data_IF_564004059837
#
_entry.id   IF_564004059837
#
_cell.length_a   1.000
_cell.length_b   1.000
_cell.length_c   1.000
_cell.angle_alpha   90.00
_cell.angle_beta   90.00
_cell.angle_gamma   90.00
#
_symmetry.space_group_name_H-M   'P 1'
#
loop_
_entity.id
_entity.type
_entity.pdbx_description
1 polymer ?
#
# COMPACT_ATOMS: atom_id res chain seq x y z
N UNK A 1 9.18 -1.78 6.06
CA UNK A 1 7.96 -3.14 6.88
C UNK A 1 6.78 -3.60 5.71
N UNK A 2 6.73 -4.57 5.36
CA UNK A 2 5.74 -5.36 4.79
C UNK A 2 4.58 -6.11 5.89
N UNK A 3 3.25 -6.16 5.13
CA UNK A 3 2.59 -6.72 5.70
C UNK A 3 1.43 -7.66 4.64
N UNK A 4 0.81 -8.75 4.95
CA UNK A 4 -0.37 -8.93 4.22
C UNK A 4 -1.57 -7.77 5.16
N UNK A 5 -2.08 -7.44 4.21
CA UNK A 5 -3.45 -7.01 4.56
C UNK A 5 -5.10 -7.44 5.02
N UNK A 6 -4.79 -8.94 4.63
CA UNK A 6 -6.04 -9.70 4.96
C UNK A 6 -6.46 -9.17 6.32
N UNK A 7 -7.33 -9.23 7.07
CA UNK A 7 -8.34 -9.33 8.06
C UNK A 7 -7.68 -7.62 8.53
N UNK A 8 -6.96 -6.81 8.30
CA UNK A 8 -7.34 -5.38 8.56
C UNK A 8 -7.97 -4.27 7.66
N UNK A 9 -8.40 -3.14 8.75
CA UNK A 9 -9.10 -2.26 7.93
C UNK A 9 -7.79 -1.43 7.86
N UNK A 10 -6.56 -1.69 7.32
CA UNK A 10 -5.97 -0.61 6.55
C UNK A 10 -4.57 -0.59 7.35
N UNK A 11 -3.93 0.19 6.65
CA UNK A 11 -2.35 0.77 7.89
C UNK A 11 -3.08 1.56 8.79
N UNK A 12 -3.39 2.99 9.08
CA UNK A 12 -3.98 3.74 9.38
C UNK A 12 -4.62 3.47 10.92
N UNK A 13 -4.69 3.73 12.08
CA UNK A 13 -5.49 3.57 13.47
C UNK A 13 -6.91 4.64 13.49
N UNK A 14 -8.11 3.71 13.47
CA UNK A 14 -9.54 4.77 13.48
C UNK A 14 -9.93 4.81 14.83
N UNK A 15 -9.24 6.07 15.32
CA UNK A 15 -9.48 5.93 16.94
C UNK A 15 -11.23 5.96 17.01
N UNK A 16 -11.91 5.01 18.01
CA UNK A 16 -13.26 5.40 18.13
C UNK A 16 -14.13 3.93 17.18
N UNK A 17 -13.34 3.54 16.37
CA UNK A 17 -13.73 1.90 15.62
C UNK A 17 -13.15 0.60 15.91
N UNK A 18 -13.60 0.05 17.36
CA UNK A 18 -13.68 -0.81 18.05
C UNK A 18 -13.29 -2.29 16.98
N UNK A 19 -14.37 -2.61 15.74
CA UNK A 19 -14.73 -3.34 14.87
C UNK A 19 -13.50 -4.56 14.54
N UNK A 20 -12.24 -3.67 14.18
CA UNK A 20 -11.33 -4.22 13.22
C UNK A 20 -10.27 -3.51 13.65
N UNK A 21 -8.90 -4.36 14.01
CA UNK A 21 -7.51 -3.58 14.18
C UNK A 21 -6.55 -3.26 12.34
N UNK A 22 -6.18 -2.46 12.47
CA UNK A 22 -5.32 -1.94 11.44
C UNK A 22 -3.98 -2.62 11.63
N UNK A 23 -3.07 -1.96 10.66
CA UNK A 23 -1.65 -2.12 11.05
C UNK A 23 -0.97 -1.59 12.35
N UNK A 24 -1.26 -0.41 12.23
CA UNK A 24 -0.87 0.16 13.10
C UNK A 24 -0.97 -0.23 14.28
N UNK A 25 -2.23 -0.78 14.84
CA UNK A 25 -2.23 -1.29 15.71
C UNK A 25 -1.62 -2.60 16.15
N UNK A 26 -1.23 -3.35 15.48
CA UNK A 26 0.12 -4.32 15.82
C UNK A 26 1.19 -3.88 16.06
N UNK A 27 1.31 -2.89 14.96
CA UNK A 27 2.76 -2.17 14.99
C UNK A 27 3.17 -1.57 16.39
N UNK A 28 1.79 -0.42 16.84
CA UNK A 28 2.29 0.19 18.03
C UNK A 28 2.18 -0.98 19.52
N UNK A 29 1.63 -1.68 19.73
CA UNK A 29 1.60 -2.70 20.47
C UNK A 29 2.41 -3.62 20.48
N UNK A 30 3.51 -3.51 19.47
CA UNK A 30 4.74 -4.50 19.36
C UNK A 30 5.97 -3.32 19.91
N UNK A 31 5.78 -2.10 19.56
CA UNK A 31 7.05 -1.32 19.94
C UNK A 31 6.53 -1.14 21.59
N UNK A 32 5.03 -1.08 22.27
CA UNK A 32 5.10 -0.73 23.49
C UNK A 32 6.17 -1.97 24.39
N UNK A 33 5.12 -3.47 23.88
CA UNK A 33 5.77 -4.23 24.05
C UNK A 33 7.45 -4.61 24.37
N UNK A 34 7.78 -3.99 23.20
CA UNK A 34 9.67 -4.57 23.10
C UNK A 34 9.98 -3.12 23.94
N UNK A 35 9.36 -2.37 24.65
CA UNK A 35 10.03 -1.35 25.48
C UNK A 35 10.79 -0.34 25.00
N UNK A 36 10.28 -0.15 23.44
CA UNK A 36 10.74 0.70 22.61
C UNK A 36 10.27 2.23 22.75
N UNK A 37 8.91 2.17 23.17
CA UNK A 37 7.72 3.28 23.37
C UNK A 37 6.76 3.44 24.45
N UNK A 38 6.77 4.50 25.52
CA UNK A 38 6.06 4.30 26.21
C UNK A 38 4.60 4.04 25.93
N UNK A 39 3.70 3.47 27.15
CA UNK A 39 2.30 3.00 26.59
C UNK A 39 1.22 4.42 26.39
N UNK A 40 1.88 5.98 26.50
CA UNK A 40 1.26 6.79 26.72
C UNK A 40 2.01 7.64 25.65
N UNK A 41 3.03 7.02 24.38
CA UNK A 41 3.28 7.16 22.81
C UNK A 41 2.41 6.15 22.23
N UNK A 42 2.05 5.03 22.79
CA UNK A 42 1.02 4.23 22.19
C UNK A 42 -0.80 4.51 22.05
N UNK A 43 -0.96 5.46 22.79
CA UNK A 43 -2.29 5.90 22.89
C UNK A 43 -2.22 7.27 22.14
N UNK A 44 -1.00 8.52 22.02
CA UNK A 44 -0.84 9.47 20.62
C UNK A 44 0.03 9.30 20.91
N UNK A 45 0.34 8.65 19.47
CA UNK A 45 1.71 8.55 18.44
C UNK A 45 2.13 9.90 17.59
N UNK A 46 1.38 11.04 17.98
CA UNK A 46 1.86 12.29 17.78
C UNK A 46 3.20 12.38 18.66
N UNK A 47 3.19 11.73 20.06
CA UNK A 47 4.28 12.27 20.81
C UNK A 47 5.32 11.48 20.39
N UNK A 48 5.17 10.41 19.59
CA UNK A 48 6.54 9.71 18.96
C UNK A 48 7.35 9.83 17.63
N UNK A 49 6.01 11.33 17.00
CA UNK A 49 6.32 12.15 15.60
C UNK A 49 6.01 11.34 14.92
N UNK A 50 4.98 10.10 14.80
CA UNK A 50 4.66 8.82 13.88
C UNK A 50 4.47 9.30 12.45
N UNK A 51 5.19 8.68 11.71
CA UNK A 51 3.84 9.25 10.08
C UNK A 51 4.17 7.86 9.68
N UNK A 52 3.38 7.70 8.46
CA UNK A 52 3.48 6.65 7.40
C UNK A 52 3.48 7.21 6.14
N UNK A 53 4.47 6.78 5.00
CA UNK A 53 4.42 7.22 3.44
C UNK A 53 3.29 6.89 2.51
N UNK A 54 2.01 5.72 3.18
CA UNK A 54 0.99 5.45 2.81
C UNK A 54 -0.32 4.92 3.44
N UNK A 55 -0.98 5.94 3.61
CA UNK A 55 -2.30 5.13 4.11
C UNK A 55 -3.45 3.80 2.88
N UNK A 56 -3.32 2.70 3.02
CA UNK A 56 -3.26 1.33 2.75
C UNK A 56 -4.91 1.51 2.89
N UNK A 57 -5.76 1.36 2.30
CA UNK A 57 -7.14 0.73 2.37
C UNK A 57 -7.32 -0.06 2.69
N UNK A 58 -8.77 -1.13 3.61
CA UNK A 58 -8.51 -2.37 4.07
C UNK A 58 -8.41 -3.09 3.26
N UNK A 59 -7.74 -4.65 3.87
CA UNK A 59 -7.53 -5.62 2.82
C UNK A 59 -6.19 -5.24 1.89
N UNK A 60 -5.67 -4.07 2.04
CA UNK A 60 -4.76 -3.93 0.87
C UNK A 60 -2.88 -4.39 1.34
N UNK A 61 -2.46 -5.10 0.68
CA UNK A 61 -1.07 -5.56 1.32
C UNK A 61 0.14 -4.42 0.90
N UNK A 62 0.87 -4.48 1.86
CA UNK A 62 2.39 -3.64 1.18
C UNK A 62 3.60 -4.51 1.40
N UNK A 63 4.53 -4.53 0.48
CA UNK A 63 5.62 -5.07 0.40
C UNK A 63 7.01 -4.15 0.73
N UNK A 64 6.85 -2.97 0.85
CA UNK A 64 7.54 -1.75 1.25
C UNK A 64 7.01 -0.80 1.68
N UNK A 65 6.39 -0.69 2.57
CA UNK A 65 5.48 0.23 3.63
C UNK A 65 6.64 1.16 4.30
N UNK A 66 6.73 2.13 4.56
CA UNK A 66 8.05 2.80 4.99
C UNK A 66 7.51 3.88 6.29
N UNK A 67 7.42 3.86 7.23
CA UNK A 67 7.23 4.81 8.31
C UNK A 67 8.37 5.49 9.21
N UNK A 68 8.27 6.70 9.90
CA UNK A 68 9.17 7.18 10.55
C UNK A 68 8.90 7.54 12.02
N UNK A 69 9.36 6.99 12.91
CA UNK A 69 8.61 7.36 14.56
C UNK A 69 10.14 7.32 15.07
N UNK A 70 10.37 8.08 16.21
CA UNK A 70 10.66 8.34 17.59
C UNK A 70 11.12 7.11 19.02
N UNK A 71 11.67 6.68 19.05
CA UNK A 71 11.97 5.40 19.95
C UNK A 71 13.07 5.49 20.72
N UNK A 72 13.14 4.54 21.84
CA UNK A 72 14.10 4.18 22.50
C UNK A 72 15.20 2.99 21.15
N UNK A 73 16.29 3.05 21.05
CA UNK A 73 17.88 2.68 20.61
C UNK A 73 18.18 1.44 21.31
N UNK A 74 17.04 0.58 21.87
CA UNK A 74 18.06 -0.54 22.16
C UNK A 74 18.45 -1.73 21.56
N UNK A 75 19.26 -2.86 22.12
CA UNK A 75 19.48 -3.32 21.74
C UNK A 75 18.97 -4.69 21.10
N UNK A 76 19.27 -4.84 19.64
CA UNK A 76 18.61 -5.91 19.20
C UNK A 76 17.04 -5.73 19.15
N UNK A 77 16.95 -4.25 18.49
CA UNK A 77 15.90 -3.52 18.48
C UNK A 77 14.59 -3.80 17.02
N UNK A 78 15.10 -4.51 16.01
CA UNK A 78 14.73 -4.79 14.89
C UNK A 78 14.22 -6.24 15.30
N UNK A 79 14.50 -7.78 16.14
CA UNK A 79 14.30 -8.67 16.52
C UNK A 79 13.52 -8.60 17.45
N UNK A 80 13.17 -7.67 18.08
CA UNK A 80 12.54 -7.75 19.43
C UNK A 80 11.12 -7.15 18.81
N UNK A 81 11.14 -6.04 18.57
CA UNK A 81 9.60 -5.82 17.84
C UNK A 81 9.23 -6.49 16.91
N UNK A 82 10.08 -7.67 15.99
CA UNK A 82 9.55 -8.49 15.10
C UNK A 82 8.67 -9.64 16.05
N UNK A 83 9.39 -10.09 17.56
CA UNK A 83 9.03 -11.07 18.06
C UNK A 83 7.85 -10.73 18.57
N UNK A 84 7.20 -9.55 18.63
CA UNK A 84 5.63 -9.59 18.51
C UNK A 84 5.12 -9.01 17.76
N UNK A 85 5.40 -9.40 16.69
CA UNK A 85 4.54 -9.00 15.49
C UNK A 85 4.28 -10.50 15.19
N UNK A 86 2.42 -10.38 14.73
CA UNK A 86 2.46 -11.80 13.72
C UNK A 86 2.90 -12.02 12.81
N UNK A 87 3.17 -13.47 12.54
CA UNK A 87 4.40 -13.47 11.03
C UNK A 87 3.71 -12.94 9.61
N UNK A 88 2.65 -12.82 9.58
CA UNK A 88 2.60 -11.61 8.24
C UNK A 88 2.17 -10.27 8.29
N UNK A 89 3.10 -10.07 9.82
CA UNK A 89 3.74 -8.34 9.71
C UNK A 89 5.33 -8.39 9.85
N UNK A 90 5.82 -7.67 9.14
CA UNK A 90 7.82 -7.88 9.62
C UNK A 90 8.09 -6.13 9.10
N UNK A 91 8.87 -6.05 10.19
CA UNK A 91 9.69 -5.18 10.13
C UNK A 91 10.98 -5.53 9.38
N UNK A 92 11.33 -5.34 8.01
CA UNK A 92 12.37 -5.54 7.25
C UNK A 92 13.74 -4.85 7.50
N UNK A 93 13.89 -4.01 7.61
CA UNK A 93 14.54 -3.27 7.91
C UNK A 93 14.35 -1.67 9.01
N UNK A 94 15.30 -1.18 9.47
CA UNK A 94 15.68 -0.29 10.57
C UNK A 94 16.49 0.48 10.08
N UNK A 95 16.59 2.09 10.03
CA UNK A 95 17.62 3.13 9.42
C UNK A 95 17.60 4.39 10.67
N UNK A 96 18.82 4.50 11.27
CA UNK A 96 18.69 5.72 12.17
C UNK A 96 18.49 7.00 10.91
N UNK A 97 17.86 8.17 11.23
CA UNK A 97 17.86 9.08 10.21
C UNK A 97 17.74 10.58 11.56
N UNK A 98 18.10 11.99 10.69
CA UNK A 98 17.71 12.92 11.58
C UNK A 98 16.76 13.16 11.98
N UNK A 99 16.77 14.09 12.98
CA UNK A 99 15.48 14.34 13.55
C UNK A 99 14.23 14.74 13.21
N UNK A 100 14.27 15.94 12.16
CA UNK A 100 13.68 16.24 11.28
C UNK A 100 13.21 15.36 9.79
N UNK A 101 13.72 14.40 9.63
CA UNK A 101 12.83 13.63 9.14
C UNK A 101 11.45 12.91 8.98
N UNK A 102 10.42 13.28 8.30
CA UNK A 102 9.20 12.62 7.74
C UNK A 102 9.16 11.76 6.80
N UNK A 103 9.05 10.69 6.58
CA UNK A 103 8.63 9.81 6.04
C UNK A 103 7.40 9.99 4.60
N UNK A 104 6.67 10.53 4.99
CA UNK A 104 5.58 10.98 3.50
C UNK A 104 5.87 11.91 3.08
N UNK A 105 6.57 13.06 4.34
CA UNK A 105 6.96 14.18 3.15
C UNK A 105 8.39 14.35 1.88
N UNK A 106 9.19 12.99 2.24
CA UNK A 106 10.01 13.19 1.78
C UNK A 106 9.99 11.67 0.48
N UNK A 107 8.89 11.26 0.39
CA UNK A 107 8.42 10.59 -0.83
C UNK A 107 7.98 10.94 -1.48
N UNK A 108 8.89 10.66 -2.60
CA UNK A 108 8.49 10.72 -4.05
C UNK A 108 8.44 10.15 -5.07
N UNK A 109 8.17 9.37 -4.58
CA UNK A 109 7.05 8.13 -5.74
C UNK A 109 6.64 6.50 -5.02
N UNK A 110 5.47 5.99 -5.50
CA UNK A 110 4.87 4.92 -5.20
C UNK A 110 5.16 3.90 -6.26
N UNK A 111 5.45 2.55 -5.94
CA UNK A 111 4.47 2.01 -7.60
C UNK A 111 3.77 0.85 -6.66
N UNK A 112 2.58 0.54 -6.87
CA UNK A 112 1.55 -0.43 -6.64
C UNK A 112 1.62 -1.71 -7.70
N UNK A 113 1.36 -2.91 -7.56
CA UNK A 113 1.29 -4.10 -8.07
C UNK A 113 -0.01 -4.67 -7.33
N UNK A 114 -0.96 -5.16 -9.18
CA UNK A 114 -1.99 -5.55 -8.68
C UNK A 114 -2.43 -6.69 -8.79
N UNK A 115 -1.93 -7.69 -8.51
CA UNK A 115 -2.17 -9.26 -8.66
C UNK A 115 -3.62 -9.65 -9.15
N UNK A 116 -3.99 -10.48 -10.16
CA UNK A 116 -5.57 -10.64 -10.75
C UNK A 116 -5.28 -11.65 -11.14
N UNK A 117 -6.88 -13.02 -10.96
CA UNK A 117 -6.79 -13.87 -12.09
C UNK A 117 -7.05 -13.41 -13.72
N UNK A 118 -6.56 -13.99 -14.11
CA UNK A 118 -6.51 -13.49 -15.55
C UNK A 118 -7.94 -13.75 -16.51
N UNK A 119 -8.96 -14.80 -15.52
CA UNK A 119 -10.37 -14.46 -16.70
C UNK A 119 -11.04 -12.86 -16.04
N UNK A 120 -10.36 -12.43 -15.22
CA UNK A 120 -11.00 -10.48 -15.31
C UNK A 120 -10.81 -10.32 -16.07
N UNK A 121 -10.22 -10.37 -17.60
CA UNK A 121 -9.97 -10.40 -18.68
C UNK A 121 -10.31 -10.72 -19.96
N UNK A 122 -11.86 -12.04 -19.59
CA UNK A 122 -12.07 -12.86 -20.44
C UNK A 122 -13.30 -11.97 -20.93
N UNK A 123 -13.35 -12.10 -22.38
CA UNK A 123 -14.61 -11.47 -22.98
C UNK A 123 -16.06 -11.83 -22.56
N UNK A 124 -17.03 -11.27 -22.29
CA UNK A 124 -18.23 -11.93 -21.31
C UNK A 124 -18.90 -13.02 -22.17
N UNK A 125 -18.78 -12.51 -23.73
CA UNK A 125 -20.09 -13.45 -24.69
C UNK A 125 -18.67 -14.16 -25.35
N UNK A 126 -17.37 -14.14 -25.00
CA UNK A 126 -16.75 -14.74 -26.40
C UNK A 126 -15.77 -15.98 -25.88
N UNK A 127 -15.39 -15.74 -24.29
CA UNK A 127 -14.39 -16.57 -23.19
C UNK A 127 -15.16 -17.81 -22.11
N UNK A 128 -14.22 -18.76 -21.78
CA UNK A 128 -15.57 -18.91 -20.55
C UNK A 128 -14.86 -18.13 -19.24
N UNK A 129 -15.50 -18.39 -18.47
CA UNK A 129 -15.95 -17.44 -17.46
C UNK A 129 -15.11 -17.51 -16.19
N UNK A 130 -14.92 -19.11 -16.35
CA UNK A 130 -14.35 -19.46 -15.30
C UNK A 130 -12.48 -19.73 -15.01
N UNK A 131 -11.95 -20.77 -14.24
CA UNK A 131 -10.95 -20.44 -13.91
C UNK A 131 -9.71 -21.63 -14.69
N UNK A 132 -10.62 -21.95 -15.39
CA UNK A 132 -9.69 -22.45 -17.29
C UNK A 132 -9.08 -21.60 -18.32
N UNK A 133 -9.75 -20.32 -17.69
CA UNK A 133 -9.58 -19.41 -18.87
C UNK A 133 -7.95 -19.31 -18.79
N UNK A 134 -7.43 -18.93 -20.13
CA UNK A 134 -5.95 -18.21 -20.22
C UNK A 134 -5.91 -17.32 -21.12
N UNK A 135 -4.98 -16.21 -21.03
CA UNK A 135 -5.30 -15.25 -21.12
C UNK A 135 -4.69 -14.94 -22.88
N UNK A 136 -5.02 -14.51 -23.92
CA UNK A 136 -4.06 -14.49 -25.12
C UNK A 136 -3.51 -13.25 -25.28
N UNK A 137 -2.28 -13.48 -25.90
CA UNK A 137 -1.51 -12.25 -26.35
C UNK A 137 -2.05 -11.10 -26.68
N UNK A 138 -3.18 -11.38 -27.64
CA UNK A 138 -4.00 -10.46 -28.25
C UNK A 138 -4.83 -9.72 -27.21
N UNK A 139 -5.27 -10.54 -26.19
CA UNK A 139 -6.06 -9.84 -24.72
C UNK A 139 -5.17 -8.79 -24.33
N UNK A 140 -4.26 -9.42 -23.91
CA UNK A 140 -3.12 -8.83 -23.05
C UNK A 140 -2.37 -7.39 -23.80
N UNK A 141 -2.02 -7.58 -25.25
CA UNK A 141 -2.03 -6.19 -26.27
C UNK A 141 -2.96 -5.75 -25.75
N UNK A 142 -4.26 -5.81 -25.93
CA UNK A 142 -5.27 -4.56 -25.77
C UNK A 142 -5.44 -4.29 -24.40
N UNK A 143 -5.20 -4.52 -23.21
CA UNK A 143 -5.29 -4.27 -22.02
C UNK A 143 -4.07 -3.72 -21.65
N UNK A 144 -2.97 -3.67 -22.31
CA UNK A 144 -1.79 -2.58 -22.26
C UNK A 144 -2.33 -1.83 -23.28
N UNK A 145 -2.52 -1.94 -24.04
CA UNK A 145 -2.70 -0.81 -24.73
C UNK A 145 -3.44 0.50 -24.10
N UNK A 146 -5.08 0.12 -23.57
CA UNK A 146 -5.71 0.55 -22.59
C UNK A 146 -5.11 1.15 -21.79
N UNK A 147 -4.16 0.50 -20.76
CA UNK A 147 -3.41 0.70 -19.52
C UNK A 147 -2.25 1.79 -20.10
N UNK A 148 -1.54 2.20 -20.89
CA UNK A 148 -0.88 3.10 -21.42
C UNK A 148 -1.43 4.85 -21.99
N UNK A 149 -3.18 4.84 -22.01
CA UNK A 149 -3.54 5.89 -21.96
C UNK A 149 -3.88 6.54 -20.62
N UNK A 150 -3.70 6.01 -19.52
CA UNK A 150 -3.44 6.11 -17.98
C UNK A 150 -1.79 7.19 -17.97
N UNK A 151 -1.14 6.93 -18.68
CA UNK A 151 0.11 7.64 -18.92
C UNK A 151 -0.30 8.73 -18.97
N UNK A 152 0.55 9.84 -18.02
CA UNK A 152 0.82 11.91 -18.36
C UNK A 152 0.08 12.01 -16.86
N UNK A 153 -0.56 13.29 -17.10
CA UNK A 153 -1.34 14.15 -16.13
C UNK A 153 -2.67 14.26 -16.99
N UNK A 154 -3.38 13.07 -16.29
CA UNK A 154 -5.28 13.30 -16.09
C UNK A 154 -5.92 14.13 -14.96
N UNK A 155 -7.19 14.60 -15.13
CA UNK A 155 -8.01 14.63 -14.17
C UNK A 155 -8.57 13.19 -13.91
N UNK A 156 -8.50 12.96 -12.44
CA UNK A 156 -8.88 11.43 -11.55
C UNK A 156 -10.20 11.71 -10.96
N UNK A 157 -11.33 12.80 -11.24
CA UNK A 157 -11.93 12.74 -9.98
C UNK A 157 -13.21 11.80 -10.43
N UNK A 158 -13.33 10.58 -11.58
CA UNK A 158 -13.93 9.93 -11.73
C UNK A 158 -13.65 8.65 -11.02
N UNK A 159 -12.14 8.22 -10.65
CA UNK A 159 -11.77 7.50 -9.94
C UNK A 159 -11.51 7.56 -8.54
N UNK A 160 -11.93 8.76 -7.84
CA UNK A 160 -11.56 8.62 -6.25
C UNK A 160 -13.40 8.93 -5.90
N UNK A 161 -13.88 9.12 -4.26
CA UNK A 161 -14.69 9.81 -4.13
C UNK A 161 -14.05 11.04 -3.14
N UNK A 162 -15.87 12.08 -4.01
CA UNK A 162 -15.62 13.31 -3.07
C UNK A 162 -14.77 14.22 -3.34
N UNK A 163 -14.42 14.24 -5.23
CA UNK A 163 -13.51 14.89 -6.20
C UNK A 163 -14.84 15.60 -6.91
N UNK A 164 -14.93 16.70 -7.28
CA UNK A 164 -15.78 17.72 -8.36
C UNK A 164 -14.18 17.59 -9.59
N UNK A 165 -15.22 17.93 -10.83
CA UNK A 165 -14.69 17.68 -12.33
C UNK A 165 -13.40 18.89 -12.09
N UNK A 166 -13.72 19.54 -11.43
CA UNK A 166 -12.97 20.95 -11.42
C UNK A 166 -11.88 21.09 -10.78
N UNK A 167 -12.31 20.32 -10.00
CA UNK A 167 -10.77 19.83 -8.28
C UNK A 167 -9.68 19.88 -8.82
N UNK A 168 -8.85 20.49 -8.80
CA UNK A 168 -7.26 20.71 -9.19
C UNK A 168 -6.70 19.63 -8.07
N UNK A 169 -6.83 19.11 -7.12
CA UNK A 169 -6.05 18.21 -5.80
C UNK A 169 -6.62 16.66 -6.72
N UNK A 170 -7.90 16.72 -7.67
CA UNK A 170 -7.82 15.16 -8.22
C UNK A 170 -7.37 15.03 -9.72
N UNK A 171 -6.39 16.19 -10.05
CA UNK A 171 -5.48 15.94 -11.19
C UNK A 171 -4.33 15.28 -10.60
N UNK A 172 -3.85 13.97 -11.02
CA UNK A 172 -2.54 12.74 -11.03
C UNK A 172 -1.89 12.98 -11.97
N UNK A 173 -0.29 12.49 -11.59
CA UNK A 173 0.31 12.01 -12.93
C UNK A 173 0.80 10.79 -12.78
N UNK A 174 0.75 9.66 -13.84
CA UNK A 174 1.12 8.23 -13.88
C UNK A 174 2.23 8.11 -14.81
N UNK A 175 3.36 7.76 -14.38
CA UNK A 175 4.55 7.63 -15.06
C UNK A 175 4.48 6.26 -15.94
N UNK A 176 3.76 5.17 -15.36
CA UNK A 176 3.68 3.86 -16.39
C UNK A 176 3.03 3.42 -16.05
N UNK A 177 2.20 2.60 -16.49
CA UNK A 177 0.78 1.41 -16.18
C UNK A 177 0.98 0.64 -17.12
N UNK A 178 1.02 -0.89 -16.61
CA UNK A 178 1.08 -2.14 -17.69
C UNK A 178 0.67 -3.03 -16.85
N UNK A 179 0.54 -4.63 -17.80
CA UNK A 179 0.07 -5.51 -17.03
C UNK A 179 1.51 -6.38 -17.67
N UNK A 180 1.80 -7.13 -17.15
CA UNK A 180 3.16 -8.34 -16.95
C UNK A 180 2.28 -9.53 -17.73
N UNK A 181 3.18 -10.58 -18.51
CA UNK A 181 2.66 -11.61 -18.80
C UNK A 181 2.03 -12.70 -18.03
N UNK A 182 1.25 -13.46 -18.02
CA UNK A 182 0.34 -14.44 -17.45
C UNK A 182 1.42 -15.24 -16.66
N UNK A 183 0.72 -15.75 -15.30
CA UNK A 183 1.58 -17.41 -15.04
C UNK A 183 0.86 -18.02 -14.15
N UNK A 184 1.22 -19.52 -14.23
CA UNK A 184 0.22 -20.76 -13.68
C UNK A 184 0.50 -20.73 -12.08
N UNK A 185 -0.04 -21.04 -10.99
CA UNK A 185 -0.22 -21.20 -9.59
C UNK A 185 -1.47 -22.10 -9.21
N UNK A 186 -1.05 -23.74 -9.38
CA UNK A 186 -2.24 -24.38 -8.80
C UNK A 186 -2.98 -24.43 -9.56
N UNK A 187 -3.49 -24.55 -10.90
CA UNK A 187 -4.06 -24.47 -12.12
C UNK A 187 -4.92 -23.45 -12.40
N UNK A 188 -4.80 -22.23 -11.65
CA UNK A 188 -5.21 -20.36 -11.92
C UNK A 188 -3.84 -19.85 -12.56
N UNK A 189 -4.38 -19.36 -13.67
CA UNK A 189 -3.40 -17.91 -14.18
C UNK A 189 -4.16 -16.73 -13.69
N UNK A 190 -3.03 -16.04 -13.31
CA UNK A 190 -2.82 -14.41 -12.54
C UNK A 190 -1.34 -13.81 -13.60
N UNK A 191 -2.20 -12.39 -13.68
CA UNK A 191 -1.30 -11.61 -13.88
C UNK A 191 -1.11 -10.24 -13.19
N UNK A 192 -0.18 -9.73 -13.27
CA UNK A 192 0.20 -8.76 -12.14
C UNK A 192 0.27 -7.00 -13.57
N UNK A 193 -0.72 -6.06 -12.63
CA UNK A 193 -0.63 -5.10 -13.23
C UNK A 193 0.47 -3.98 -12.67
N UNK A 194 1.51 -3.29 -13.09
CA UNK A 194 2.07 -2.23 -11.92
C UNK A 194 1.75 -1.11 -12.80
N UNK A 195 1.81 -0.36 -11.45
CA UNK A 195 1.68 1.55 -11.74
C UNK A 195 2.32 2.60 -11.04
N UNK A 196 3.90 2.44 -11.43
CA UNK A 196 4.56 3.20 -10.66
C UNK A 196 3.99 4.86 -11.07
N UNK A 197 4.13 5.61 -9.96
CA UNK A 197 3.42 6.91 -10.03
C UNK A 197 4.09 8.16 -9.12
N UNK A 198 4.75 8.77 -9.42
CA UNK A 198 5.17 9.88 -8.34
C UNK A 198 4.51 10.37 -7.62
N UNK A 199 4.67 11.06 -6.15
CA UNK A 199 3.72 11.63 -5.62
C UNK A 199 3.81 12.85 -5.98
N UNK A 200 2.53 13.49 -6.13
CA UNK A 200 2.34 14.47 -6.33
C UNK A 200 2.13 15.88 -5.09
N UNK A 201 2.42 16.77 -5.46
CA UNK A 201 2.67 17.96 -3.69
C UNK A 201 1.32 18.18 -3.45
N UNK A 202 -0.01 17.73 -3.56
CA UNK A 202 -1.05 17.64 -3.54
C UNK A 202 -1.01 16.22 -2.18
N UNK A 203 -0.57 15.54 -2.18
CA UNK A 203 -0.25 14.42 -1.58
C UNK A 203 0.21 14.35 -0.44
N UNK A 204 1.43 15.42 -0.21
CA UNK A 204 1.90 15.90 0.78
C UNK A 204 1.54 16.64 2.37
N UNK A 205 0.31 17.19 1.99
CA UNK A 205 -0.58 18.25 2.35
C UNK A 205 -1.71 17.38 3.25
N UNK A 206 -1.78 16.44 3.47
CA UNK A 206 -3.22 15.90 4.01
C UNK A 206 -3.11 15.20 4.95
N UNK A 207 -2.79 15.89 6.27
CA UNK A 207 -2.48 15.32 7.77
C UNK A 207 -4.21 14.50 8.27
#
# INVERSE_FOLDING_TARGET
MAYSGKGYHGMQRNVGSSQFKTIEDDLVSALVRAGCIPENHGEDMRKMSFQRCVRTDRGVSAAGQVVSLKVWLIEELLDKINSHLPSHIQILVLKRVTSGFNSKIKCDARTYFYMLPTFAFAYKDQDVQDETYRLSAETLQQVNRLLACYKGTHNFHNFTSQKGPHEPSARCYVLEMYCEPPFEREGLEFAVIKAPSPVDGSDRDTD
#
